data_IF_188898221435
#
_entry.id   IF_188898221435
#
_cell.length_a   1.000
_cell.length_b   1.000
_cell.length_c   1.000
_cell.angle_alpha   90.00
_cell.angle_beta   90.00
_cell.angle_gamma   90.00
#
_symmetry.space_group_name_H-M   'P 1'
#
loop_
_entity.id
_entity.type
_entity.pdbx_description
1 polymer ?
#
# COMPACT_ATOMS: atom_id res chain seq x y z
N UNK A 1 0.34 5.34 20.52
CA UNK A 1 -0.73 6.14 19.49
C UNK A 1 -1.02 7.11 19.88
N UNK A 2 -1.06 8.03 21.47
CA UNK A 2 -1.30 9.06 21.27
C UNK A 2 -0.50 10.32 21.03
N UNK A 3 0.64 10.05 20.88
CA UNK A 3 2.26 10.61 20.75
C UNK A 3 2.22 10.83 18.81
N UNK A 4 1.48 9.78 18.68
CA UNK A 4 1.56 10.10 16.82
C UNK A 4 -0.04 10.75 16.13
N UNK A 5 -0.82 10.94 16.88
CA UNK A 5 -1.98 11.33 16.65
C UNK A 5 -1.96 12.83 15.66
N UNK A 6 -1.28 13.54 15.84
CA UNK A 6 -1.45 15.01 15.14
C UNK A 6 -0.82 14.38 13.13
N UNK A 7 0.28 13.57 13.36
CA UNK A 7 1.33 13.21 12.36
C UNK A 7 -0.26 12.06 11.46
N UNK A 8 -0.74 11.00 12.27
CA UNK A 8 -1.66 10.41 11.42
C UNK A 8 -2.87 11.07 10.70
N UNK A 9 -3.49 12.17 11.39
CA UNK A 9 -4.44 12.82 10.89
C UNK A 9 -3.94 13.42 9.91
N UNK A 10 -2.54 14.13 9.38
CA UNK A 10 -1.31 14.52 8.52
C UNK A 10 -1.71 13.68 7.23
N UNK A 11 -1.22 12.33 7.66
CA UNK A 11 -1.28 11.24 6.34
C UNK A 11 -2.88 10.86 6.22
N UNK A 12 -3.59 10.84 6.81
CA UNK A 12 -4.84 10.78 6.68
C UNK A 12 -5.53 11.79 5.07
N UNK A 13 -5.19 13.11 5.68
CA UNK A 13 -5.52 14.11 5.25
C UNK A 13 -4.51 13.97 3.36
N UNK A 14 -3.18 13.73 3.82
CA UNK A 14 -2.49 13.35 2.50
C UNK A 14 -3.08 12.64 1.38
N UNK A 15 -3.64 11.22 2.16
CA UNK A 15 -4.01 10.02 1.28
C UNK A 15 -5.21 10.64 0.81
N UNK A 16 -6.50 11.50 1.33
CA UNK A 16 -7.63 11.66 0.68
C UNK A 16 -7.03 12.92 -0.43
N UNK A 17 -6.41 13.50 -0.16
CA UNK A 17 -5.24 15.06 -1.14
C UNK A 17 -4.76 14.09 -2.22
N UNK A 18 -4.24 13.35 -2.27
CA UNK A 18 -3.71 12.35 -3.23
C UNK A 18 -4.11 11.31 -3.70
N UNK A 19 -4.97 10.79 -3.16
CA UNK A 19 -6.16 10.08 -3.84
C UNK A 19 -7.17 10.51 -4.71
N UNK A 20 -7.32 12.00 -5.21
CA UNK A 20 -7.75 12.60 -5.58
C UNK A 20 -7.71 12.75 -7.13
N UNK A 21 -8.66 12.77 -7.79
CA UNK A 21 -8.14 12.93 -9.18
C UNK A 21 -10.04 13.00 -10.16
N UNK A 22 -9.62 13.99 -11.07
CA UNK A 22 -10.85 14.31 -12.53
C UNK A 22 -11.74 13.11 -12.63
N UNK A 23 -11.08 11.85 -12.68
CA UNK A 23 -11.68 10.22 -13.23
C UNK A 23 -12.37 10.18 -12.01
N UNK A 24 -13.52 9.70 -11.77
CA UNK A 24 -14.45 9.87 -10.56
C UNK A 24 -14.56 8.33 -9.94
N UNK A 25 -14.26 7.18 -10.80
CA UNK A 25 -14.02 5.92 -10.55
C UNK A 25 -12.46 5.56 -9.34
N UNK A 26 -11.68 6.83 -9.57
CA UNK A 26 -10.55 6.56 -8.85
C UNK A 26 -10.85 6.95 -7.33
N UNK A 27 -11.16 8.23 -6.83
CA UNK A 27 -11.86 8.72 -5.76
C UNK A 27 -12.77 7.63 -4.74
N UNK A 28 -13.42 7.30 -6.02
CA UNK A 28 -14.48 5.97 -5.23
C UNK A 28 -14.31 5.08 -4.83
N UNK A 29 -13.32 4.60 -5.81
CA UNK A 29 -12.88 3.25 -5.29
C UNK A 29 -11.72 2.98 -4.28
N UNK A 30 -11.00 3.86 -4.36
CA UNK A 30 -9.73 4.51 -3.20
C UNK A 30 -10.77 4.77 -1.92
N UNK A 31 -11.58 5.63 -2.14
CA UNK A 31 -12.26 6.26 -0.74
C UNK A 31 -12.75 5.16 -0.29
N UNK A 32 -13.53 3.44 -1.25
CA UNK A 32 -14.19 2.61 -0.76
C UNK A 32 -12.93 1.78 0.24
N UNK A 33 -12.25 1.79 -0.16
CA UNK A 33 -10.98 0.67 0.05
C UNK A 33 -10.73 1.57 1.63
N UNK A 34 -10.29 2.80 1.39
CA UNK A 34 -9.39 3.47 2.75
C UNK A 34 -10.73 3.75 3.46
N UNK A 35 -11.82 3.63 3.75
CA UNK A 35 -13.00 3.83 4.71
C UNK A 35 -13.39 2.75 5.28
N UNK A 36 -13.08 1.38 4.55
CA UNK A 36 -13.34 0.33 4.98
C UNK A 36 -12.70 0.06 6.20
N UNK A 37 -11.51 0.73 6.83
CA UNK A 37 -11.23 0.38 7.96
C UNK A 37 -9.87 0.02 8.29
N UNK A 38 -8.76 0.58 8.91
CA UNK A 38 -7.57 -0.20 8.97
C UNK A 38 -7.03 0.14 10.31
N UNK A 39 -6.28 -0.31 11.05
CA UNK A 39 -5.19 0.08 11.92
C UNK A 39 -4.26 0.61 11.42
N UNK A 40 -3.97 1.52 10.37
CA UNK A 40 -3.13 2.13 9.69
C UNK A 40 -1.58 1.75 10.18
N UNK A 41 -1.39 0.44 10.40
CA UNK A 41 -0.37 -0.01 10.82
C UNK A 41 1.12 0.65 10.31
N UNK A 42 0.96 0.28 9.31
CA UNK A 42 2.28 0.39 8.55
C UNK A 42 2.47 2.23 8.51
N UNK A 43 1.51 3.28 8.14
CA UNK A 43 2.06 4.39 8.48
C UNK A 43 2.38 4.83 10.44
N UNK A 44 1.37 3.94 11.37
CA UNK A 44 1.89 4.15 12.42
C UNK A 44 3.28 3.74 13.03
N UNK A 45 4.10 2.42 11.82
CA UNK A 45 4.91 2.10 12.33
C UNK A 45 6.07 3.04 11.42
N UNK A 46 5.97 3.26 10.55
CA UNK A 46 6.87 4.52 9.69
C UNK A 46 7.39 5.65 10.65
N UNK A 47 6.07 6.24 11.08
CA UNK A 47 6.28 7.15 12.16
C UNK A 47 6.68 7.31 13.50
N UNK A 48 6.87 6.03 14.23
CA UNK A 48 7.44 5.79 15.28
C UNK A 48 8.87 4.89 15.17
N UNK A 49 9.15 4.33 13.78
CA UNK A 49 10.56 4.36 13.64
C UNK A 49 11.33 5.65 13.72
N UNK A 50 10.79 6.71 12.66
CA UNK A 50 11.40 8.05 12.30
C UNK A 50 11.92 8.38 13.66
N UNK A 51 10.49 8.44 14.64
CA UNK A 51 11.15 8.83 16.08
C UNK A 51 12.25 8.12 16.86
N UNK A 52 12.22 6.67 16.61
CA UNK A 52 12.72 6.10 17.76
C UNK A 52 13.95 6.13 17.43
N UNK A 53 14.45 6.81 15.92
CA UNK A 53 16.27 6.96 15.85
C UNK A 53 16.32 8.64 15.78
N UNK A 54 15.39 9.08 16.50
CA UNK A 54 15.66 10.51 16.86
C UNK A 54 15.01 11.38 15.48
N UNK A 55 14.61 11.41 14.83
CA UNK A 55 13.80 11.94 13.76
C UNK A 55 12.62 13.33 14.23
N UNK A 56 12.37 14.43 14.34
CA UNK A 56 11.35 15.05 14.52
C UNK A 56 10.10 14.94 14.12
N UNK A 57 10.12 13.86 13.30
CA UNK A 57 8.73 13.74 12.74
C UNK A 57 8.72 14.75 11.21
N UNK A 58 7.43 15.48 10.69
CA UNK A 58 7.18 16.71 9.81
C UNK A 58 6.99 15.88 8.35
N UNK A 59 6.68 17.03 7.64
CA UNK A 59 6.17 16.79 6.10
C UNK A 59 6.83 15.28 5.49
N UNK A 60 7.97 15.57 5.79
CA UNK A 60 8.76 14.53 4.98
C UNK A 60 8.21 13.22 5.28
N UNK A 61 8.23 12.96 6.45
CA UNK A 61 7.93 11.27 7.33
C UNK A 61 6.73 11.42 7.15
N UNK A 62 5.68 12.02 7.36
CA UNK A 62 4.16 11.93 6.51
C UNK A 62 4.23 11.46 5.26
N UNK A 63 4.20 12.31 4.31
CA UNK A 63 4.37 11.56 2.45
C UNK A 63 4.71 10.40 2.57
N UNK A 64 6.15 10.02 3.56
CA UNK A 64 6.56 8.74 3.80
C UNK A 64 5.88 7.81 3.58
N UNK A 65 4.88 7.90 5.23
CA UNK A 65 3.98 6.99 5.92
C UNK A 65 2.52 6.87 4.88
N UNK A 66 2.69 7.80 3.99
CA UNK A 66 1.03 7.69 3.05
C UNK A 66 1.66 6.86 1.95
N UNK A 67 2.93 7.47 1.29
CA UNK A 67 3.48 6.77 0.36
C UNK A 67 3.16 5.11 0.39
N UNK A 68 3.63 4.52 2.00
CA UNK A 68 3.57 2.96 1.97
C UNK A 68 2.54 2.37 2.53
N UNK A 69 1.48 3.32 2.93
CA UNK A 69 -0.11 2.77 2.82
C UNK A 69 -0.77 2.84 1.20
N UNK A 70 -0.18 3.91 0.46
CA UNK A 70 -0.89 3.51 -0.73
C UNK A 70 0.30 2.25 -1.77
N UNK A 71 1.20 2.05 -1.62
CA UNK A 71 1.64 0.61 -1.88
C UNK A 71 1.09 -0.49 -1.01
N UNK A 72 0.58 -0.62 -0.34
CA UNK A 72 0.00 -1.48 0.41
C UNK A 72 -1.47 -1.74 0.17
N UNK A 73 -1.83 -0.02 -0.09
CA UNK A 73 -3.73 -0.10 -0.61
C UNK A 73 -3.64 -0.80 -2.57
N UNK A 74 -2.66 -0.08 -2.78
CA UNK A 74 -2.51 -0.53 -3.94
C UNK A 74 -2.32 -2.53 -4.26
N UNK A 75 -1.48 -3.03 -3.61
CA UNK A 75 -1.08 -4.61 -3.67
C UNK A 75 -2.78 -5.72 -3.04
N UNK A 76 -3.71 -4.53 -2.18
CA UNK A 76 -4.35 -5.42 -1.67
C UNK A 76 -5.64 -5.33 -3.02
N UNK A 77 -5.59 -4.31 -4.13
CA UNK A 77 -6.56 -4.63 -5.21
C UNK A 77 -6.11 -5.22 -6.18
N UNK A 78 -4.75 -5.57 -6.39
CA UNK A 78 -4.39 -6.40 -7.33
C UNK A 78 -4.32 -7.99 -6.75
N UNK A 79 -4.15 -7.85 -5.42
CA UNK A 79 -4.73 -9.80 -4.69
C UNK A 79 -5.94 -9.64 -4.66
N UNK A 80 -6.63 -8.75 -4.57
CA UNK A 80 -7.80 -9.47 -4.70
C UNK A 80 -8.37 -10.02 -6.27
N UNK A 81 -7.82 -9.45 -7.14
CA UNK A 81 -7.90 -10.06 -8.51
C UNK A 81 -7.27 -11.31 -8.81
N UNK A 82 -6.14 -11.40 -7.78
CA UNK A 82 -5.00 -12.49 -8.38
C UNK A 82 -5.88 -13.66 -8.13
N UNK A 83 -6.34 -13.12 -6.70
CA UNK A 83 -6.45 -14.67 -5.64
C UNK A 83 -7.97 -14.77 -5.62
N UNK A 84 -8.39 -14.39 -6.28
CA UNK A 84 -10.15 -14.30 -6.98
C UNK A 84 -11.24 -13.92 -5.22
N UNK A 85 -10.63 -13.24 -4.48
CA UNK A 85 -11.45 -12.84 -3.30
C UNK A 85 -12.67 -12.20 -3.26
N UNK A 86 -13.73 -12.85 -3.22
CA UNK A 86 -15.33 -12.01 -3.23
C UNK A 86 -15.31 -11.20 -1.75
N UNK A 87 -14.33 -11.15 -0.55
CA UNK A 87 -14.51 -10.26 0.72
C UNK A 87 -13.20 -9.77 0.92
N UNK A 88 -13.36 -8.51 1.27
CA UNK A 88 -12.31 -7.77 1.95
C UNK A 88 -12.35 -7.08 3.08
N UNK A 89 -12.38 -7.55 4.69
CA UNK A 89 -12.57 -6.75 5.44
C UNK A 89 -14.49 -6.61 5.86
N UNK A 90 -14.80 -8.12 5.21
CA UNK A 90 -16.27 -8.27 5.25
C UNK A 90 -17.42 -7.62 4.29
N UNK A 91 -16.44 -6.28 3.86
CA UNK A 91 -16.97 -5.91 2.64
C UNK A 91 -16.73 -6.46 0.87
N UNK A 92 -17.75 -6.33 0.16
CA UNK A 92 -17.54 -7.14 -1.23
C UNK A 92 -16.16 -6.40 -1.77
N UNK A 93 -15.53 -7.08 -2.56
CA UNK A 93 -14.03 -6.61 -2.89
C UNK A 93 -14.36 -5.82 -3.82
N UNK A 94 -13.35 -4.85 -4.00
CA UNK A 94 -13.65 -3.73 -5.21
C UNK A 94 -13.92 -4.31 -6.55
N UNK A 95 -13.19 -5.45 -6.95
CA UNK A 95 -13.28 -5.86 -8.16
C UNK A 95 -14.83 -6.74 -8.24
N UNK A 96 -15.46 -6.91 -7.36
CA UNK A 96 -16.82 -7.13 -7.75
C UNK A 96 -18.07 -6.30 -7.80
N UNK A 97 -17.52 -4.69 -7.14
CA UNK A 97 -18.42 -3.64 -7.46
C UNK A 97 -17.88 -2.98 -8.33
N UNK A 98 -16.36 -2.91 -8.85
CA UNK A 98 -15.96 -1.90 -10.27
C UNK A 98 -15.55 -3.12 -11.24
N UNK A 99 -15.37 -3.95 -10.97
CA UNK A 99 -14.81 -5.02 -12.17
C UNK A 99 -13.34 -4.93 -11.80
N UNK A 100 -12.72 -6.23 -12.35
CA UNK A 100 -11.23 -6.40 -11.71
C UNK A 100 -10.11 -5.26 -12.67
N UNK A 101 -10.67 -4.62 -14.03
CA UNK A 101 -9.78 -3.77 -15.07
C UNK A 101 -9.69 -2.56 -14.06
N UNK A 102 -11.03 -1.81 -13.38
CA UNK A 102 -10.91 -0.94 -12.35
C UNK A 102 -10.12 -0.76 -11.17
N UNK A 103 -10.02 -2.33 -10.69
CA UNK A 103 -9.11 -2.63 -9.56
C UNK A 103 -7.99 -2.43 -9.76
N UNK A 104 -7.68 -2.85 -10.81
CA UNK A 104 -6.07 -3.22 -11.15
C UNK A 104 -5.52 -1.76 -11.76
N UNK A 105 -6.27 -0.93 -12.62
CA UNK A 105 -5.89 0.58 -12.73
C UNK A 105 -5.77 1.48 -11.31
N UNK A 106 -6.74 1.13 -10.70
CA UNK A 106 -7.11 2.06 -9.74
C UNK A 106 -5.85 1.89 -8.80
N UNK A 107 -5.26 0.50 -8.86
CA UNK A 107 -4.26 0.40 -7.93
C UNK A 107 -2.75 0.74 -8.64
N UNK A 108 -2.80 0.93 -9.65
CA UNK A 108 -1.67 1.45 -10.59
C UNK A 108 -1.29 2.83 -10.44
N UNK A 109 -2.54 3.15 -10.48
CA UNK A 109 -3.16 4.94 -10.13
C UNK A 109 -2.17 5.08 -8.70
N UNK A 110 -2.70 4.59 -7.17
CA UNK A 110 -1.69 4.50 -6.04
C UNK A 110 -0.63 4.47 -6.12
N UNK A 111 -0.18 3.41 -6.59
CA UNK A 111 1.34 2.77 -6.67
C UNK A 111 2.25 3.72 -7.41
N UNK A 112 1.30 4.49 -8.65
CA UNK A 112 1.97 5.67 -9.26
C UNK A 112 2.27 6.93 -7.97
N UNK A 113 1.51 6.89 -7.40
CA UNK A 113 1.32 8.22 -6.57
C UNK A 113 2.23 8.32 -5.27
N UNK A 114 2.34 6.64 -4.72
CA UNK A 114 3.49 6.43 -3.64
C UNK A 114 4.79 7.23 -4.29
N UNK A 115 5.38 7.05 -5.70
CA UNK A 115 6.23 8.03 -6.33
C UNK A 115 6.85 8.87 -6.51
N UNK A 116 5.60 9.30 -6.53
CA UNK A 116 5.23 11.11 -6.19
C UNK A 116 5.65 11.48 -5.03
N UNK A 117 5.12 11.19 -3.96
CA UNK A 117 5.17 11.36 -2.69
C UNK A 117 6.49 10.99 -2.30
N UNK A 118 7.31 9.95 -2.29
CA UNK A 118 8.68 9.80 -2.51
C UNK A 118 9.73 10.64 -3.12
N UNK A 119 9.46 10.89 -4.42
CA UNK A 119 10.07 12.04 -4.71
C UNK A 119 9.88 13.46 -4.34
N UNK A 120 8.57 13.76 -3.94
CA UNK A 120 8.55 14.98 -2.92
C UNK A 120 9.49 15.18 -1.86
N UNK A 121 10.25 14.16 -1.06
CA UNK A 121 11.02 13.98 0.16
C UNK A 121 12.26 14.25 -0.28
N UNK A 122 13.09 14.14 -1.21
CA UNK A 122 13.82 15.15 -2.32
C UNK A 122 15.27 13.99 -1.72
N UNK A 123 14.82 12.85 -0.73
CA UNK A 123 16.00 11.73 -0.58
C UNK A 123 15.89 10.39 -1.85
N UNK A 124 16.73 10.39 -2.65
CA UNK A 124 17.20 9.46 -3.51
C UNK A 124 16.74 7.81 -2.73
N UNK A 125 17.58 8.00 -1.48
CA UNK A 125 17.54 6.69 -0.55
C UNK A 125 15.98 5.81 -0.53
N UNK A 126 15.01 6.83 -0.13
CA UNK A 126 13.74 6.67 -0.04
C UNK A 126 13.71 6.12 -1.12
N UNK A 127 13.44 6.33 -2.46
CA UNK A 127 13.10 5.77 -3.40
C UNK A 127 13.38 4.45 -3.75
N UNK A 128 15.12 4.26 -3.66
CA UNK A 128 15.57 3.08 -3.90
C UNK A 128 15.38 1.96 -3.02
N UNK A 129 15.01 2.12 -1.84
CA UNK A 129 14.56 1.45 -0.53
C UNK A 129 13.15 0.66 -1.30
N UNK A 130 12.84 1.66 -0.88
CA UNK A 130 11.14 1.55 -1.23
C UNK A 130 10.95 1.05 -2.77
N UNK A 131 11.74 1.10 -3.94
CA UNK A 131 11.33 0.46 -4.80
C UNK A 131 12.13 -0.95 -5.16
N UNK A 132 13.49 -1.68 -4.23
CA UNK A 132 13.98 -2.46 -4.40
C UNK A 132 12.81 -3.34 -3.42
N UNK A 133 12.02 -2.71 -2.41
CA UNK A 133 11.22 -3.50 -0.81
C UNK A 133 10.02 -4.09 -1.94
N UNK A 134 9.78 -3.38 -2.54
CA UNK A 134 8.34 -3.65 -3.94
C UNK A 134 8.87 -4.60 -4.67
N UNK A 135 10.17 -4.78 -5.28
CA UNK A 135 10.55 -5.77 -6.60
C UNK A 135 10.66 -6.92 -5.81
N UNK A 136 11.16 -6.70 -4.52
CA UNK A 136 11.34 -8.30 -3.56
C UNK A 136 9.87 -9.09 -3.32
N UNK A 137 8.89 -8.09 -2.57
CA UNK A 137 7.24 -8.46 -2.62
C UNK A 137 6.94 -8.97 -4.04
N UNK A 138 6.77 -8.56 -4.80
CA UNK A 138 6.63 -8.88 -6.32
C UNK A 138 6.90 -9.90 -6.63
N UNK A 139 8.05 -10.09 -6.76
CA UNK A 139 9.00 -11.55 -6.83
C UNK A 139 8.68 -12.61 -5.91
N UNK A 140 8.01 -12.54 -4.70
CA UNK A 140 7.58 -13.28 -3.91
C UNK A 140 6.45 -13.70 -4.08
N UNK A 141 5.13 -12.94 -4.62
CA UNK A 141 3.74 -13.59 -4.69
C UNK A 141 4.28 -14.06 -6.44
N UNK A 142 4.95 -13.72 -7.20
CA UNK A 142 4.83 -14.49 -8.54
C UNK A 142 5.48 -15.92 -8.17
N UNK A 143 6.47 -16.22 -6.92
CA UNK A 143 6.93 -17.50 -6.83
C UNK A 143 6.03 -18.04 -5.92
N UNK A 144 4.75 -17.80 -5.05
CA UNK A 144 3.73 -18.10 -4.55
C UNK A 144 2.82 -18.80 -5.56
N UNK A 145 2.79 -17.79 -6.41
CA UNK A 145 1.85 -18.10 -7.79
C UNK A 145 2.33 -19.53 -8.73
N UNK A 146 3.40 -19.52 -8.40
CA UNK A 146 4.39 -20.40 -9.51
C UNK A 146 4.52 -21.90 -8.88
N UNK A 147 4.19 -21.87 -7.20
CA UNK A 147 4.21 -22.77 -6.47
C UNK A 147 2.71 -23.42 -5.91
N UNK A 148 1.77 -22.75 -6.29
CA UNK A 148 0.30 -22.97 -6.43
C UNK A 148 -0.19 -24.70 -6.70
N UNK A 149 -0.36 -25.54 -6.10
CA UNK A 149 -0.58 -27.17 -6.34
C UNK A 149 0.85 -27.95 -5.95
N UNK A 150 1.68 -27.46 -5.95
CA UNK A 150 2.81 -27.86 -5.33
C UNK A 150 2.85 -28.28 -4.07
N UNK A 151 2.42 -29.90 -3.94
CA UNK A 151 2.90 -30.11 -2.81
C UNK A 151 4.14 -30.97 -1.85
N UNK A 152 5.34 -31.06 -3.23
CA UNK A 152 6.74 -31.51 -2.87
C UNK A 152 8.23 -30.59 -3.06
N UNK A 153 7.36 -28.59 -2.30
CA UNK A 153 8.01 -27.63 -2.26
C UNK A 153 9.08 -28.29 -0.98
N UNK A 154 10.35 -28.18 -1.50
CA UNK A 154 11.47 -27.91 0.02
C UNK A 154 10.94 -26.89 0.83
N UNK A 155 11.83 -26.99 2.12
CA UNK A 155 11.80 -26.10 3.28
C UNK A 155 12.39 -24.48 2.66
N UNK A 156 13.78 -24.78 1.44
CA UNK A 156 14.37 -23.80 1.40
C UNK A 156 13.59 -23.07 -0.16
N UNK A 157 13.14 -23.97 -0.66
CA UNK A 157 11.87 -23.43 -1.38
C UNK A 157 10.96 -22.50 -0.90
N UNK A 158 10.47 -22.86 -0.12
CA UNK A 158 9.18 -22.24 0.62
C UNK A 158 9.42 -20.82 1.27
N UNK A 159 10.66 -20.74 2.30
CA UNK A 159 11.64 -19.93 2.93
C UNK A 159 11.80 -19.02 1.65
N UNK A 160 11.79 -19.43 -0.26
CA UNK A 160 12.51 -18.43 -0.95
C UNK A 160 10.92 -17.44 -1.05
N UNK A 161 9.98 -17.96 -0.70
CA UNK A 161 8.27 -16.97 -1.16
C UNK A 161 8.52 -16.29 -0.19
#
# INVERSE_FOLDING_TARGET
MALLRPELADVERLLAERAASPVATIPDLSSYLIAAGGKRLRPVLTLASARAVGGRGGEAVCKLAAAVEFIHTATLLHDDVVDDSDLRRGKAAAKNVWGASASILVGDFLFARSFTLMTETRDLRILDILSRASCVIAEGEVRQLAALGRVDLSFNEYMAI
#
